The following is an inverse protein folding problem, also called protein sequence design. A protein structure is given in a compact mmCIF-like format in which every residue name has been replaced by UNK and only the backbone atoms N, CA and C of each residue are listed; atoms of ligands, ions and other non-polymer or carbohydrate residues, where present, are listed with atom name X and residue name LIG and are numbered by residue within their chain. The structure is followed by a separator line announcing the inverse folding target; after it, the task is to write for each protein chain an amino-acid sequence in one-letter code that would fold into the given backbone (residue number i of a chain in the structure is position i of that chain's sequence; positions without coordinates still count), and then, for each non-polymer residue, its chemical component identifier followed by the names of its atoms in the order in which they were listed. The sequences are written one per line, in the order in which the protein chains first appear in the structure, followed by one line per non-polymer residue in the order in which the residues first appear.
data_IF_803587485432
#
_entry.id   IF_803587485432
#
_cell.length_a   1.000
_cell.length_b   1.000
_cell.length_c   1.000
_cell.angle_alpha   90.00
_cell.angle_beta   90.00
_cell.angle_gamma   90.00
#
_symmetry.space_group_name_H-M   'P 1'
#
loop_
_entity.id
_entity.type
_entity.pdbx_description
1 polymer ?
#
# COMPACT_ATOMS: atom_id res chain seq x y z
N UNK A 1 14.52 35.44 49.53
CA UNK A 1 14.15 33.73 49.22
C UNK A 1 13.68 33.80 47.67
N UNK A 2 14.21 34.70 46.56
CA UNK A 2 13.16 35.16 45.46
C UNK A 2 14.38 34.91 44.22
N UNK A 3 15.27 34.61 44.54
CA UNK A 3 16.69 34.21 43.23
C UNK A 3 16.22 33.24 42.88
N UNK A 4 15.60 31.89 43.29
CA UNK A 4 16.04 30.85 43.10
C UNK A 4 14.73 29.97 41.75
N UNK A 5 13.85 30.97 41.63
CA UNK A 5 12.90 30.59 41.27
C UNK A 5 12.78 31.11 39.66
N UNK A 6 13.89 32.08 39.09
CA UNK A 6 14.25 32.92 37.90
C UNK A 6 14.81 31.64 37.13
N UNK A 7 15.72 31.44 37.95
CA UNK A 7 17.13 30.71 37.77
C UNK A 7 16.56 29.07 36.97
N UNK A 8 15.29 28.79 37.49
CA UNK A 8 14.31 27.39 37.30
C UNK A 8 13.50 27.31 35.82
N UNK A 9 13.14 28.70 35.93
CA UNK A 9 12.26 29.18 34.86
C UNK A 9 13.06 29.80 33.24
N UNK A 10 13.92 29.64 33.78
CA UNK A 10 14.81 30.20 32.67
C UNK A 10 15.44 28.87 32.01
N UNK A 11 16.29 27.90 33.15
CA UNK A 11 16.78 26.36 32.72
C UNK A 11 15.34 25.41 31.96
N UNK A 12 13.97 26.01 32.54
CA UNK A 12 12.53 25.18 31.91
C UNK A 12 12.51 25.78 30.26
N UNK A 13 12.72 26.70 29.97
CA UNK A 13 12.87 27.47 28.50
C UNK A 13 13.58 27.29 27.49
N UNK A 14 14.87 27.61 28.18
CA UNK A 14 16.20 26.42 27.43
C UNK A 14 16.07 25.31 27.32
N UNK A 15 15.59 24.20 27.76
CA UNK A 15 15.00 22.73 27.83
C UNK A 15 14.14 23.14 26.44
N UNK A 16 12.58 24.20 26.81
CA UNK A 16 12.04 23.81 25.83
C UNK A 16 12.36 24.40 24.09
N UNK A 17 13.17 25.80 24.20
CA UNK A 17 14.16 25.98 23.13
C UNK A 17 15.04 24.79 22.34
N UNK A 18 15.63 24.20 22.94
CA UNK A 18 16.22 23.16 22.82
C UNK A 18 16.13 21.36 23.04
N UNK A 19 14.64 21.68 22.82
CA UNK A 19 14.08 20.12 22.64
C UNK A 19 13.70 19.95 21.06
N UNK A 20 14.93 19.45 20.74
CA UNK A 20 15.02 18.51 19.75
C UNK A 20 13.20 17.63 19.25
N UNK A 21 12.55 18.80 18.09
CA UNK A 21 10.81 18.03 17.62
C UNK A 21 11.67 16.90 17.30
N UNK A 22 11.40 15.38 17.77
CA UNK A 22 11.57 14.16 16.78
C UNK A 22 10.31 14.36 16.00
N UNK A 23 11.36 14.62 15.28
CA UNK A 23 10.70 14.58 13.43
C UNK A 23 10.78 12.98 13.52
N UNK A 24 10.48 11.96 13.06
CA UNK A 24 10.43 10.69 12.85
C UNK A 24 10.83 10.63 11.38
N UNK A 25 11.70 9.75 10.73
CA UNK A 25 11.50 9.70 9.51
C UNK A 25 12.80 11.07 8.84
N UNK A 26 14.40 10.58 9.21
CA UNK A 26 15.10 10.92 8.27
C UNK A 26 16.55 9.65 7.96
N UNK A 27 17.03 9.56 6.99
CA UNK A 27 17.92 8.41 6.43
C UNK A 27 18.73 9.35 5.98
N UNK A 28 20.12 9.45 6.57
CA UNK A 28 21.16 9.85 6.40
C UNK A 28 21.82 8.94 5.15
N UNK A 29 22.43 9.13 3.74
CA UNK A 29 23.01 8.53 2.82
C UNK A 29 24.76 9.22 2.78
N UNK A 30 25.15 8.18 3.92
CA UNK A 30 26.60 8.08 3.15
C UNK A 30 27.02 6.52 3.54
N UNK A 31 27.86 6.10 2.93
CA UNK A 31 27.85 4.98 2.31
C UNK A 31 28.67 4.24 3.19
N UNK A 32 28.16 2.92 3.65
CA UNK A 32 28.67 1.33 3.40
C UNK A 32 27.87 0.58 4.20
N UNK A 33 27.77 -1.12 3.23
CA UNK A 33 27.21 -2.18 3.43
C UNK A 33 26.51 -2.23 2.37
N UNK A 34 26.66 -3.18 1.64
CA UNK A 34 25.73 -3.91 0.73
C UNK A 34 24.71 -4.31 1.43
N UNK A 35 23.21 -3.98 1.25
CA UNK A 35 22.26 -4.35 2.06
C UNK A 35 21.71 -5.11 0.90
N UNK A 36 22.32 -6.49 1.24
CA UNK A 36 21.38 -7.77 0.43
C UNK A 36 20.05 -7.94 0.62
N UNK A 37 19.48 -6.94 0.09
CA UNK A 37 17.71 -7.30 0.67
C UNK A 37 17.17 -8.93 -0.12
N UNK A 38 17.10 -9.32 1.12
CA UNK A 38 16.70 -10.90 1.00
C UNK A 38 14.73 -10.82 1.04
N UNK A 39 14.24 -11.20 -0.11
CA UNK A 39 12.89 -11.70 -0.31
C UNK A 39 12.60 -13.26 0.52
N UNK A 40 11.38 -12.90 0.67
CA UNK A 40 10.57 -14.00 1.66
C UNK A 40 9.27 -14.31 0.84
N UNK A 41 9.28 -15.69 0.35
CA UNK A 41 7.50 -16.00 0.27
C UNK A 41 6.90 -15.93 1.49
N UNK A 42 5.42 -15.96 1.76
CA UNK A 42 4.88 -16.07 2.48
C UNK A 42 3.72 -16.90 2.56
N UNK A 43 3.16 -17.56 3.64
CA UNK A 43 2.29 -18.37 3.49
C UNK A 43 1.64 -18.19 2.00
N UNK A 44 0.63 -19.70 1.75
CA UNK A 44 -0.07 -19.30 0.68
C UNK A 44 -1.60 -19.31 1.36
N UNK A 45 -2.55 -18.65 0.58
CA UNK A 45 -3.67 -18.42 0.69
C UNK A 45 -4.95 -18.70 -0.45
N UNK A 46 -5.73 -19.47 -0.14
CA UNK A 46 -7.14 -20.08 -1.18
C UNK A 46 -7.45 -18.66 -1.70
N UNK A 47 -7.60 -18.29 -2.94
CA UNK A 47 -8.41 -17.35 -3.47
C UNK A 47 -10.10 -18.23 -4.07
N UNK A 48 -10.86 -17.81 -2.85
CA UNK A 48 -12.35 -17.98 -2.84
C UNK A 48 -12.64 -18.70 -4.15
N UNK A 49 -13.02 -19.96 -4.33
CA UNK A 49 -14.27 -19.80 -5.91
C UNK A 49 -13.14 -20.14 -6.87
N UNK A 50 -12.19 -20.60 -6.77
CA UNK A 50 -11.28 -20.41 -8.01
C UNK A 50 -10.11 -21.33 -7.82
N UNK A 51 -9.04 -22.20 -8.56
CA UNK A 51 -8.24 -23.04 -7.89
C UNK A 51 -7.14 -22.95 -7.70
N UNK A 52 -6.40 -21.08 -7.55
CA UNK A 52 -5.45 -20.66 -7.32
C UNK A 52 -5.58 -20.44 -6.10
N UNK A 53 -3.82 -20.33 -5.72
CA UNK A 53 -3.35 -19.92 -4.63
C UNK A 53 -2.51 -19.05 -4.46
N UNK A 54 -2.83 -17.59 -3.62
CA UNK A 54 -1.82 -16.45 -3.66
C UNK A 54 -1.03 -16.43 -2.77
N UNK A 55 0.11 -16.42 -2.73
CA UNK A 55 0.96 -15.41 -1.63
C UNK A 55 1.92 -14.38 -1.89
N UNK A 56 1.87 -13.56 -0.80
CA UNK A 56 2.83 -12.23 -1.17
C UNK A 56 4.21 -12.48 -0.54
N UNK A 57 5.14 -11.99 -1.82
CA UNK A 57 6.69 -11.73 -1.81
C UNK A 57 7.04 -10.55 -1.30
N UNK A 58 7.36 -10.91 0.09
CA UNK A 58 7.92 -9.41 1.22
C UNK A 58 9.70 -9.47 1.32
N UNK A 59 10.08 -8.05 1.16
CA UNK A 59 11.14 -7.48 1.67
C UNK A 59 11.63 -7.85 2.73
N UNK A 60 12.26 -8.21 3.86
CA UNK A 60 13.05 -7.79 5.02
C UNK A 60 14.06 -6.61 5.17
N UNK A 61 14.36 -5.61 5.36
CA UNK A 61 15.60 -4.90 5.05
C UNK A 61 15.72 -5.13 6.89
N UNK A 62 16.98 -5.43 7.36
CA UNK A 62 17.38 -5.74 8.42
C UNK A 62 18.16 -4.44 9.21
N UNK A 63 17.38 -3.54 9.46
CA UNK A 63 17.94 -2.49 10.02
C UNK A 63 18.38 -2.68 11.53
N UNK A 64 19.33 -2.64 12.07
CA UNK A 64 20.50 -2.84 13.15
C UNK A 64 20.26 -1.60 13.66
N UNK A 65 18.76 -1.49 14.67
CA UNK A 65 18.62 -0.09 14.98
C UNK A 65 18.11 -0.15 16.42
N UNK A 66 19.02 0.37 17.28
CA UNK A 66 18.61 -0.19 18.86
C UNK A 66 17.41 0.46 19.69
N UNK A 67 16.63 -0.92 19.95
CA UNK A 67 15.45 0.10 20.75
C UNK A 67 14.05 -0.21 19.69
N UNK A 68 13.21 -1.16 19.48
CA UNK A 68 12.17 -1.33 18.81
C UNK A 68 12.30 -1.93 17.11
N UNK A 69 12.80 -3.27 17.53
CA UNK A 69 12.23 -4.08 16.10
C UNK A 69 11.09 -4.16 16.08
N UNK A 70 10.53 -3.35 14.61
CA UNK A 70 9.46 -3.72 14.18
C UNK A 70 10.08 -4.18 12.89
N UNK A 71 9.93 -5.53 12.20
CA UNK A 71 9.99 -5.77 11.24
C UNK A 71 9.01 -5.72 10.49
N UNK A 72 8.31 -4.66 10.33
CA UNK A 72 7.76 -4.34 9.21
C UNK A 72 8.12 -4.72 7.53
N UNK A 73 7.65 -5.98 7.43
CA UNK A 73 7.92 -6.90 6.08
C UNK A 73 7.17 -6.18 4.85
N UNK A 74 7.78 -5.44 3.82
CA UNK A 74 7.34 -4.73 2.76
C UNK A 74 6.71 -5.66 1.43
N UNK A 75 5.77 -5.62 1.07
CA UNK A 75 4.79 -6.21 0.01
C UNK A 75 5.45 -5.78 -1.21
N UNK A 76 6.36 -6.97 -1.97
CA UNK A 76 6.91 -6.33 -3.15
C UNK A 76 6.56 -6.97 -4.24
N UNK A 77 5.44 -8.01 -4.24
CA UNK A 77 5.32 -8.50 -5.35
C UNK A 77 4.23 -9.78 -5.15
N UNK A 78 3.36 -10.25 -5.39
CA UNK A 78 2.79 -11.67 -5.56
C UNK A 78 2.76 -12.74 -6.44
N UNK A 79 3.27 -14.11 -5.97
CA UNK A 79 3.34 -15.04 -6.17
C UNK A 79 1.84 -16.16 -6.40
N UNK A 80 0.90 -16.39 -7.90
CA UNK A 80 0.26 -17.40 -7.96
C UNK A 80 0.66 -18.54 -8.62
N UNK A 81 -0.42 -19.16 -8.09
CA UNK A 81 0.15 -20.77 -7.94
C UNK A 81 -1.62 -21.46 -8.77
N UNK A 82 -1.43 -22.71 -9.69
CA UNK A 82 -2.63 -22.99 -10.29
C UNK A 82 -2.81 -24.30 -9.55
N UNK A 83 -3.54 -25.01 -8.41
CA UNK A 83 -4.01 -26.30 -7.74
C UNK A 83 -3.80 -27.17 -9.41
N UNK A 84 -4.49 -26.97 -10.00
CA UNK A 84 -5.07 -27.81 -11.36
C UNK A 84 -3.56 -28.25 -11.99
N UNK A 85 -2.82 -27.75 -12.49
CA UNK A 85 -1.75 -27.99 -13.44
C UNK A 85 -0.63 -27.56 -12.78
N UNK A 86 -0.64 -27.18 -11.82
CA UNK A 86 0.92 -26.68 -10.78
C UNK A 86 1.73 -25.20 -11.67
N UNK A 87 1.01 -24.54 -11.99
CA UNK A 87 1.89 -23.70 -12.89
C UNK A 87 1.85 -21.93 -12.09
N UNK A 88 2.81 -21.97 -12.03
CA UNK A 88 3.23 -20.83 -11.12
C UNK A 88 3.39 -19.30 -11.85
N UNK A 89 3.34 -18.15 -11.48
CA UNK A 89 3.96 -16.81 -12.13
C UNK A 89 3.41 -15.19 -10.59
N UNK A 90 4.94 -14.53 -11.24
CA UNK A 90 4.45 -13.52 -10.46
C UNK A 90 3.37 -12.54 -11.32
N UNK A 91 2.41 -11.62 -10.39
CA UNK A 91 1.49 -10.74 -10.77
C UNK A 91 2.37 -9.65 -11.51
N UNK A 92 3.61 -9.22 -11.04
CA UNK A 92 4.44 -8.27 -11.99
C UNK A 92 5.88 -8.50 -12.31
N UNK A 93 6.64 -8.59 -13.54
CA UNK A 93 7.79 -9.31 -13.88
C UNK A 93 8.70 -9.09 -12.51
N UNK A 94 9.23 -7.67 -12.19
CA UNK A 94 10.19 -7.84 -11.08
C UNK A 94 9.22 -7.11 -9.48
N UNK A 95 10.45 -7.28 -8.47
CA UNK A 95 9.89 -7.00 -7.34
C UNK A 95 10.42 -5.30 -6.94
N UNK A 96 10.33 -4.43 -7.90
CA UNK A 96 10.90 -2.64 -7.37
C UNK A 96 9.45 -2.03 -7.23
N UNK A 97 8.08 -2.90 -7.04
CA UNK A 97 7.22 -1.31 -6.37
C UNK A 97 6.50 -2.12 -5.17
N UNK A 98 6.42 -1.41 -4.30
CA UNK A 98 5.80 -1.34 -3.18
C UNK A 98 3.96 -1.39 -3.11
N UNK A 99 3.96 -2.34 -2.69
CA UNK A 99 2.15 -3.05 -2.40
C UNK A 99 1.69 -2.40 -1.28
N UNK A 100 1.08 -1.29 -1.06
CA UNK A 100 0.86 -1.21 0.14
C UNK A 100 -0.73 -1.69 0.55
N UNK A 101 -1.55 -1.79 0.09
CA UNK A 101 -2.78 -2.68 0.39
C UNK A 101 -3.30 -3.47 -0.89
N UNK A 102 -4.13 -4.63 -0.80
CA UNK A 102 -4.42 -5.88 -1.83
C UNK A 102 -5.91 -6.00 -0.86
N UNK A 103 -7.48 -6.02 -2.30
CA UNK A 103 -7.97 -6.83 -1.65
C UNK A 103 -8.74 -7.29 -2.71
N UNK A 104 -9.60 -8.59 -2.56
CA UNK A 104 -9.93 -9.53 -3.71
C UNK A 104 -11.51 -8.83 -3.94
N UNK A 105 -12.07 -8.72 -4.67
CA UNK A 105 -13.14 -8.43 -5.49
C UNK A 105 -14.15 -9.29 -6.13
N UNK A 106 -15.25 -9.90 -5.71
CA UNK A 106 -16.34 -10.51 -6.16
C UNK A 106 -17.32 -9.99 -5.32
N UNK A 107 -18.44 -10.40 -5.23
CA UNK A 107 -19.97 -10.06 -4.37
C UNK A 107 -20.37 -10.85 -3.39
N UNK A 108 -20.20 -10.13 -2.34
CA UNK A 108 -20.93 -11.07 -1.02
C UNK A 108 -22.30 -11.32 -1.41
N UNK A 109 -23.08 -12.52 -0.86
CA UNK A 109 -23.96 -13.09 -0.62
C UNK A 109 -24.98 -12.26 1.34
N UNK A 110 -25.44 -11.33 1.25
CA UNK A 110 -26.34 -11.71 2.27
C UNK A 110 -26.84 -13.06 2.61
N UNK A 111 -27.11 -12.87 3.96
CA UNK A 111 -26.30 -12.47 5.22
C UNK A 111 -25.21 -12.18 5.68
N UNK A 112 -23.98 -13.25 4.76
CA UNK A 112 -23.10 -13.87 5.38
C UNK A 112 -21.84 -12.98 4.77
N UNK A 113 -22.35 -11.84 4.48
CA UNK A 113 -21.37 -10.63 3.63
C UNK A 113 -20.01 -11.18 3.00
N UNK A 114 -19.63 -12.84 2.79
CA UNK A 114 -18.81 -13.41 2.24
C UNK A 114 -18.49 -13.77 0.45
N UNK A 115 -17.22 -13.28 0.38
CA UNK A 115 -17.24 -13.46 -0.97
C UNK A 115 -17.34 -14.97 -1.27
N UNK A 116 -18.09 -15.39 -2.29
CA UNK A 116 -18.41 -16.91 -2.43
C UNK A 116 -17.10 -17.33 -3.45
N UNK A 117 -16.82 -16.38 -4.55
CA UNK A 117 -16.24 -16.60 -5.87
C UNK A 117 -15.60 -14.93 -5.92
N UNK A 118 -14.02 -14.70 -6.07
CA UNK A 118 -13.09 -13.79 -6.74
C UNK A 118 -13.14 -13.57 -7.91
N UNK A 119 -13.78 -12.35 -8.19
CA UNK A 119 -13.11 -11.95 -9.88
C UNK A 119 -12.57 -11.56 -10.19
N UNK A 120 -11.62 -10.47 -9.52
CA UNK A 120 -10.50 -9.92 -9.59
C UNK A 120 -9.86 -9.63 -8.57
N UNK A 121 -8.47 -8.63 -8.28
CA UNK A 121 -7.98 -9.04 -7.37
C UNK A 121 -7.59 -6.68 -7.62
N UNK A 122 -7.41 -5.88 -7.21
CA UNK A 122 -7.09 -4.36 -6.71
C UNK A 122 -6.11 -4.66 -5.38
N UNK A 123 -5.52 -3.25 -5.74
CA UNK A 123 -4.14 -3.20 -5.91
C UNK A 123 -4.10 -1.68 -5.22
N UNK A 124 -3.04 -1.18 -4.00
CA UNK A 124 -2.92 -0.19 -3.98
C UNK A 124 -1.01 -0.23 -3.97
N UNK A 125 -0.39 0.51 -5.23
CA UNK A 125 1.07 0.00 -5.62
C UNK A 125 1.89 1.31 -5.68
N UNK A 126 2.78 2.04 -4.83
CA UNK A 126 3.81 2.52 -4.89
C UNK A 126 4.89 2.66 -6.29
N UNK A 127 4.88 2.64 -7.12
CA UNK A 127 5.56 2.61 -8.44
C UNK A 127 6.97 3.59 -8.40
N UNK A 128 7.10 4.66 -7.99
CA UNK A 128 7.81 5.40 -8.12
C UNK A 128 7.74 6.67 -7.03
N UNK A 129 8.87 6.99 -6.29
CA UNK A 129 9.55 7.93 -5.30
C UNK A 129 8.68 9.05 -5.68
N UNK A 130 7.67 10.00 -5.31
CA UNK A 130 6.89 11.26 -5.38
C UNK A 130 7.53 12.32 -4.48
N UNK A 131 8.67 11.56 -3.82
CA UNK A 131 8.43 13.26 -2.80
C UNK A 131 10.46 13.03 -2.82
N UNK A 132 10.66 12.43 -3.75
CA UNK A 132 12.24 12.44 -4.01
C UNK A 132 13.54 12.47 -2.71
N UNK A 133 12.72 11.50 -1.57
CA UNK A 133 13.66 10.96 -1.23
C UNK A 133 14.82 9.65 -1.11
N UNK A 134 14.47 9.55 -2.05
CA UNK A 134 15.06 7.73 -2.62
C UNK A 134 14.60 6.93 -1.91
N UNK A 135 13.75 6.67 -1.34
CA UNK A 135 12.76 5.61 -0.58
C UNK A 135 11.07 5.28 -1.58
N UNK A 136 11.18 4.41 -1.58
CA UNK A 136 9.24 4.14 -1.45
C UNK A 136 9.00 3.34 -0.71
N UNK A 137 7.87 4.35 -0.11
CA UNK A 137 6.79 4.21 0.81
C UNK A 137 5.55 4.12 0.83
N UNK A 138 4.78 4.10 2.16
CA UNK A 138 3.42 4.75 1.70
C UNK A 138 2.81 5.89 1.60
N UNK A 139 3.90 7.02 2.06
CA UNK A 139 3.87 8.44 1.67
C UNK A 139 3.63 8.45 0.49
N UNK A 140 4.62 7.96 -0.34
CA UNK A 140 4.45 8.44 -1.98
C UNK A 140 2.95 8.15 -2.28
N UNK A 141 2.90 8.69 -3.94
CA UNK A 141 1.70 8.80 -4.34
C UNK A 141 1.17 7.03 -4.82
N UNK A 142 0.24 6.92 -4.66
CA UNK A 142 -0.05 5.52 -5.14
C UNK A 142 -0.47 5.80 -6.36
N UNK A 143 -0.53 4.17 -7.01
CA UNK A 143 -1.39 4.00 -8.50
C UNK A 143 -2.36 2.66 -8.47
N UNK A 144 -3.65 2.87 -8.38
CA UNK A 144 -4.40 2.02 -8.14
C UNK A 144 -4.21 1.27 -8.95
N UNK A 145 -4.41 -0.43 -9.22
CA UNK A 145 -4.26 -1.49 -10.41
C UNK A 145 -4.78 -2.75 -9.79
N UNK A 146 -5.58 -3.18 -10.66
CA UNK A 146 -6.44 -4.23 -10.57
C UNK A 146 -5.86 -5.94 -11.70
N UNK A 147 -5.85 -6.58 -11.89
CA UNK A 147 -5.80 -7.62 -12.01
C UNK A 147 -7.13 -8.64 -12.05
N UNK A 148 -6.76 -9.99 -12.99
CA UNK A 148 -8.08 -10.79 -12.36
C UNK A 148 -7.63 -11.78 -11.50
N UNK A 149 -8.62 -12.85 -11.24
CA UNK A 149 -8.86 -13.80 -9.92
C UNK A 149 -7.22 -14.55 -9.79
N UNK A 150 -6.67 -14.98 -10.95
CA UNK A 150 -5.20 -15.47 -11.11
C UNK A 150 -4.25 -14.67 -11.19
N UNK A 151 -4.64 -13.03 -11.04
CA UNK A 151 -3.13 -12.58 -10.98
C UNK A 151 -2.41 -12.30 -12.23
N UNK A 152 -3.50 -12.68 -13.41
CA UNK A 152 -2.82 -12.49 -14.81
C UNK A 152 -3.70 -10.84 -15.36
N UNK A 153 -3.29 -10.23 -16.41
CA UNK A 153 -3.67 -9.04 -16.82
C UNK A 153 -4.22 -7.88 -15.88
N UNK A 154 -2.46 -7.83 -15.51
CA UNK A 154 -2.46 -6.45 -14.14
C UNK A 154 -2.34 -5.42 -15.47
N UNK A 155 -3.26 -4.30 -14.71
CA UNK A 155 -3.51 -3.27 -15.29
C UNK A 155 -3.60 -2.48 -14.12
N UNK A 156 -2.60 -1.14 -14.60
CA UNK A 156 -2.86 0.36 -13.56
C UNK A 156 -4.24 1.28 -14.42
N UNK A 157 -5.07 1.78 -13.50
CA UNK A 157 -6.09 2.12 -13.98
C UNK A 157 -6.45 3.25 -13.69
N UNK A 158 -5.47 3.84 -12.22
CA UNK A 158 -5.72 5.31 -11.39
C UNK A 158 -4.18 5.50 -10.83
N UNK A 159 -3.37 6.42 -11.85
CA UNK A 159 -2.22 7.03 -11.29
C UNK A 159 -2.17 7.93 -10.47
N UNK A 160 -1.44 8.54 -9.52
CA UNK A 160 -0.84 9.72 -9.06
C UNK A 160 -2.15 10.16 -7.76
N UNK A 161 -2.43 9.09 -7.13
CA UNK A 161 -3.63 8.88 -5.97
C UNK A 161 -2.44 9.30 -4.77
N UNK A 162 -3.04 10.60 -4.06
CA UNK A 162 -2.63 10.95 -2.65
C UNK A 162 -2.80 9.98 -1.59
N UNK A 163 -4.00 9.42 -1.86
CA UNK A 163 -4.59 8.44 -0.76
C UNK A 163 -6.07 8.15 -0.91
N UNK A 164 -6.37 6.49 -1.24
CA UNK A 164 -7.40 5.67 -0.77
C UNK A 164 -8.76 6.38 -0.04
N UNK A 165 -9.36 6.82 -0.25
CA UNK A 165 -10.61 7.41 1.00
C UNK A 165 -11.61 5.94 1.14
N UNK A 166 -11.66 5.33 0.20
CA UNK A 166 -12.41 3.91 0.60
C UNK A 166 -13.04 3.43 -1.20
N UNK A 167 -13.54 2.55 -0.77
CA UNK A 167 -14.19 1.58 -2.03
C UNK A 167 -15.83 0.73 -1.90
N UNK A 168 -15.84 0.80 -2.88
CA UNK A 168 -17.38 -0.02 -3.28
C UNK A 168 -17.50 -0.60 -4.65
N UNK A 169 -18.18 -2.14 -4.24
CA UNK A 169 -18.51 -2.81 -5.32
C UNK A 169 -20.07 -2.93 -5.36
N UNK A 170 -21.38 -2.53 -6.02
CA UNK A 170 -22.65 -2.25 -5.88
C UNK A 170 -22.96 -3.15 -6.98
N UNK A 171 -22.17 -4.11 -7.59
CA UNK A 171 -23.02 -5.38 -8.42
C UNK A 171 -21.25 -6.14 -9.05
N UNK A 172 -21.69 -6.78 -9.71
CA UNK A 172 -20.24 -7.81 -10.34
C UNK A 172 -19.55 -7.03 -11.03
N UNK A 173 -19.86 -6.18 -12.06
CA UNK A 173 -19.42 -5.48 -13.20
C UNK A 173 -18.40 -4.19 -12.45
N UNK A 174 -18.92 -3.83 -11.59
CA UNK A 174 -19.14 -2.18 -11.02
C UNK A 174 -18.23 -2.11 -10.08
N UNK A 175 -16.47 -1.48 -10.19
CA UNK A 175 -15.97 -1.68 -8.63
C UNK A 175 -15.42 0.20 -8.62
N UNK A 176 -15.84 0.63 -7.46
CA UNK A 176 -16.31 2.26 -7.32
C UNK A 176 -14.69 2.25 -6.34
N UNK A 177 -13.88 3.29 -7.00
CA UNK A 177 -12.63 3.79 -5.68
C UNK A 177 -13.05 5.31 -5.38
N UNK A 178 -12.87 5.70 -4.46
CA UNK A 178 -12.85 6.99 -3.88
C UNK A 178 -11.89 7.24 -3.08
N UNK A 179 -10.96 8.48 -3.95
CA UNK A 179 -9.28 8.77 -3.79
C UNK A 179 -9.51 10.40 -3.35
N UNK A 180 -8.58 11.15 -2.94
CA UNK A 180 -7.64 11.98 -3.47
C UNK A 180 -6.80 12.26 -3.97
N UNK A 181 -6.17 13.41 -5.19
CA UNK A 181 -5.20 13.29 -6.02
C UNK A 181 -5.13 15.40 -6.22
N UNK A 182 -3.96 15.32 -5.59
CA UNK A 182 -3.80 17.13 -6.08
C UNK A 182 -4.82 17.97 -5.37
N UNK A 183 -5.01 16.85 -4.09
CA UNK A 183 -5.86 17.99 -3.22
C UNK A 183 -7.25 18.32 -3.31
N UNK A 184 -7.94 16.87 -4.65
CA UNK A 184 -9.34 16.92 -5.21
C UNK A 184 -10.10 15.71 -4.54
N UNK A 185 -10.86 15.49 -4.19
CA UNK A 185 -11.61 14.72 -4.12
C UNK A 185 -12.06 13.96 -5.53
N UNK A 186 -11.75 12.26 -5.56
CA UNK A 186 -12.39 11.98 -6.92
C UNK A 186 -13.17 10.80 -6.19
N UNK A 187 -14.45 9.89 -7.50
CA UNK A 187 -14.70 8.89 -7.31
C UNK A 187 -14.24 8.36 -9.19
N UNK A 188 -14.06 7.16 -9.00
CA UNK A 188 -13.62 6.59 -10.58
C UNK A 188 -14.48 5.30 -10.20
N UNK A 189 -15.15 4.96 -11.44
CA UNK A 189 -15.81 3.68 -11.70
C UNK A 189 -14.59 2.75 -12.54
N UNK A 190 -14.43 1.66 -12.20
CA UNK A 190 -13.69 0.75 -12.90
C UNK A 190 -14.61 -0.67 -12.96
N UNK A 191 -14.30 -0.83 -14.63
CA UNK A 191 -15.39 -2.48 -15.05
C UNK A 191 -14.55 -3.27 -14.52
N UNK A 192 -14.50 -4.13 -13.68
CA UNK A 192 -13.95 -5.52 -13.23
C UNK A 192 -13.67 -6.56 -14.48
N UNK A 193 -14.39 -6.97 -15.30
CA UNK A 193 -14.34 -7.75 -16.33
C UNK A 193 -13.05 -7.06 -17.51
N UNK A 194 -13.02 -6.12 -17.54
CA UNK A 194 -12.26 -5.11 -18.23
C UNK A 194 -11.38 -4.76 -17.68
N UNK A 195 -10.85 -4.51 -16.54
CA UNK A 195 -10.38 -3.74 -16.03
C UNK A 195 -9.74 -2.27 -16.66
N UNK A 196 -11.10 -2.01 -17.25
CA UNK A 196 -11.08 -0.37 -17.75
C UNK A 196 -11.67 0.80 -16.58
N UNK A 197 -10.97 1.87 -16.45
CA UNK A 197 -11.65 3.15 -16.22
C UNK A 197 -12.87 2.84 -16.85
N UNK A 198 -14.04 3.43 -15.94
CA UNK A 198 -15.55 3.80 -16.94
C UNK A 198 -15.66 5.03 -17.16
N UNK A 199 -15.95 5.64 -15.79
CA UNK A 199 -15.63 7.63 -15.29
C UNK A 199 -15.20 7.69 -14.10
N UNK A 200 -14.48 8.66 -14.94
CA UNK A 200 -14.08 9.19 -13.02
C UNK A 200 -14.72 11.09 -13.15
N UNK A 201 -14.87 11.17 -11.82
CA UNK A 201 -16.06 12.46 -11.43
C UNK A 201 -15.01 13.04 -10.36
N UNK A 202 -15.21 14.03 -10.39
CA UNK A 202 -14.92 14.68 -9.03
C UNK A 202 -16.09 14.91 -8.05
N UNK A 203 -16.04 14.64 -6.81
CA UNK A 203 -16.78 15.12 -5.90
C UNK A 203 -16.68 16.37 -5.87
N UNK A 204 -18.18 16.60 -5.06
CA UNK A 204 -18.44 18.01 -4.77
C UNK A 204 -17.55 18.20 -3.54
N UNK A 205 -16.69 19.78 -3.65
CA UNK A 205 -16.44 20.53 -2.81
C UNK A 205 -16.60 20.38 -1.43
N UNK A 206 -15.68 21.00 -0.42
CA UNK A 206 -16.35 20.26 1.05
C UNK A 206 -16.16 22.01 1.87
N UNK A 207 -15.93 22.42 0.78
CA UNK A 207 -16.05 24.11 1.34
C UNK A 207 -17.30 24.74 0.04
#
# INVERSE_FOLDING_TARGET
MTFSILGYAAYRIYQELFRERHVGDIVNLETDSDIKVQFNLNSFEVIKGTPYLMSTISSQQNYRQSYYEKEAASIRNFLFFNTSDQSAWKLIPNNNSLFVSYQTLGLSTPPENVIKKVQGIWYEVVTADSDGDKRLTASDRKTIAVSDFAGKNYTEVIRQVDQVLGTHQPNEATFLVFYTSDAKNFVTEINIPTRKVVVTKPLPPLE
#
